data_IF_136149761716
#
_entry.id   IF_136149761716
#
_cell.length_a   1.000
_cell.length_b   1.000
_cell.length_c   1.000
_cell.angle_alpha   90.00
_cell.angle_beta   90.00
_cell.angle_gamma   90.00
#
_symmetry.space_group_name_H-M   'P 1'
#
loop_
_entity.id
_entity.type
_entity.pdbx_description
1 polymer ?
#
# COMPACT_ATOMS: atom_id res chain seq x y z
N UNK A 1 -1.91 7.15 -21.39
CA UNK A 1 -1.12 6.77 -22.46
C UNK A 1 -0.47 5.12 -22.17
N UNK A 2 -1.24 4.40 -23.69
CA UNK A 2 -0.81 3.11 -23.38
C UNK A 2 0.52 2.62 -23.40
N UNK A 3 1.15 1.66 -22.85
CA UNK A 3 2.40 1.52 -22.53
C UNK A 3 3.37 1.29 -23.74
N UNK A 4 2.42 1.24 -24.44
CA UNK A 4 3.61 1.04 -26.51
C UNK A 4 3.77 2.11 -26.60
N UNK A 5 3.12 3.31 -26.96
CA UNK A 5 3.90 4.47 -27.02
C UNK A 5 4.68 5.16 -25.91
N UNK A 6 4.65 4.96 -25.29
CA UNK A 6 6.09 5.20 -24.29
C UNK A 6 7.11 4.62 -24.29
N UNK A 7 6.91 3.22 -24.65
CA UNK A 7 8.00 2.40 -25.44
C UNK A 7 8.75 3.11 -26.59
N UNK A 8 7.93 3.20 -27.36
CA UNK A 8 7.75 3.72 -28.96
C UNK A 8 8.86 4.95 -28.80
N UNK A 9 8.23 5.97 -28.07
CA UNK A 9 8.99 7.24 -27.42
C UNK A 9 10.47 7.03 -26.82
N UNK A 10 10.13 6.42 -25.63
CA UNK A 10 11.83 5.73 -25.47
C UNK A 10 12.73 5.31 -26.19
N UNK A 11 12.36 4.21 -27.18
CA UNK A 11 13.28 3.97 -28.01
C UNK A 11 13.58 5.19 -28.93
N UNK A 12 12.73 6.23 -29.06
CA UNK A 12 13.15 7.42 -30.10
C UNK A 12 14.04 8.06 -29.63
N UNK A 13 14.09 8.48 -28.30
CA UNK A 13 14.89 9.19 -27.29
C UNK A 13 16.03 8.71 -27.52
N UNK A 14 16.26 7.11 -26.89
CA UNK A 14 17.48 6.29 -26.89
C UNK A 14 18.39 6.51 -28.36
N UNK A 15 17.70 6.11 -29.55
CA UNK A 15 18.02 5.94 -30.75
C UNK A 15 18.32 7.44 -30.98
N UNK A 16 17.91 8.64 -30.54
CA UNK A 16 18.54 10.12 -30.74
C UNK A 16 19.68 10.33 -29.89
N UNK A 17 19.90 9.37 -29.27
CA UNK A 17 21.28 9.49 -27.78
C UNK A 17 22.28 8.72 -28.52
N UNK A 18 22.21 7.75 -29.10
CA UNK A 18 23.41 7.18 -29.81
C UNK A 18 23.29 7.75 -31.45
N UNK A 19 22.20 8.41 -31.64
CA UNK A 19 22.67 8.66 -33.07
C UNK A 19 23.57 10.53 -32.69
N UNK A 20 23.29 11.19 -32.10
CA UNK A 20 23.85 12.33 -31.93
C UNK A 20 25.64 12.14 -31.51
N UNK A 21 25.99 11.59 -30.96
CA UNK A 21 27.57 11.11 -30.43
C UNK A 21 28.01 11.20 -32.36
N UNK A 22 27.70 10.61 -33.35
CA UNK A 22 28.76 10.66 -34.42
C UNK A 22 28.61 12.07 -34.84
N UNK A 23 27.67 13.35 -34.69
CA UNK A 23 27.46 14.22 -35.12
C UNK A 23 28.53 15.44 -33.87
N UNK A 24 29.50 14.78 -33.35
CA UNK A 24 30.05 15.73 -32.43
C UNK A 24 29.72 16.39 -31.43
N UNK A 25 28.03 16.27 -30.93
CA UNK A 25 27.66 17.04 -30.07
C UNK A 25 27.31 16.05 -28.98
N UNK A 26 28.58 15.66 -28.37
CA UNK A 26 28.12 14.91 -27.24
C UNK A 26 27.93 15.44 -25.76
N UNK A 27 27.75 16.41 -25.21
CA UNK A 27 27.00 17.27 -24.39
C UNK A 27 25.70 17.16 -24.59
N UNK A 28 25.34 16.87 -25.61
CA UNK A 28 23.66 16.57 -26.13
C UNK A 28 23.56 15.42 -25.44
N UNK A 29 23.73 14.32 -26.26
CA UNK A 29 23.83 13.09 -26.43
C UNK A 29 24.07 12.58 -25.42
N UNK A 30 24.77 13.43 -23.65
CA UNK A 30 24.61 12.61 -22.65
C UNK A 30 24.02 13.32 -21.37
N UNK A 31 22.96 14.40 -21.96
CA UNK A 31 21.57 14.64 -21.52
C UNK A 31 20.38 13.35 -22.05
N UNK A 32 20.40 13.72 -23.30
CA UNK A 32 19.85 12.68 -23.97
C UNK A 32 19.08 11.40 -23.04
N UNK A 33 19.88 11.28 -22.95
CA UNK A 33 20.69 9.55 -22.28
C UNK A 33 19.91 9.75 -20.91
N UNK A 34 20.45 10.79 -20.16
CA UNK A 34 19.94 10.89 -18.72
C UNK A 34 18.33 11.18 -18.62
N UNK A 35 17.86 12.02 -19.66
CA UNK A 35 16.23 12.09 -19.49
C UNK A 35 15.46 10.89 -20.37
N UNK A 36 16.07 9.86 -21.56
CA UNK A 36 15.48 8.96 -21.83
C UNK A 36 15.43 7.90 -21.09
N UNK A 37 16.75 7.82 -19.95
CA UNK A 37 16.54 6.43 -18.74
C UNK A 37 15.58 7.45 -17.46
N UNK A 38 15.64 8.68 -17.60
CA UNK A 38 14.30 9.19 -16.87
C UNK A 38 13.04 8.55 -17.07
N UNK A 39 12.81 9.28 -18.62
CA UNK A 39 11.72 8.54 -19.02
C UNK A 39 11.23 6.86 -19.28
N UNK A 40 12.17 6.69 -19.26
CA UNK A 40 11.65 5.20 -19.26
C UNK A 40 11.84 4.14 -17.53
N UNK A 41 12.53 5.38 -16.20
CA UNK A 41 12.18 4.80 -15.20
C UNK A 41 10.35 5.23 -14.87
N UNK A 42 9.56 6.46 -15.79
CA UNK A 42 8.70 6.64 -15.38
C UNK A 42 8.00 5.41 -16.35
N UNK A 43 8.55 4.98 -17.44
CA UNK A 43 7.61 3.83 -17.83
C UNK A 43 7.58 2.85 -16.78
N UNK A 44 8.41 2.49 -16.33
CA UNK A 44 8.16 1.19 -14.68
C UNK A 44 7.76 1.54 -13.28
N UNK A 45 7.50 2.54 -13.60
CA UNK A 45 6.63 3.36 -12.06
C UNK A 45 5.54 4.31 -12.66
N UNK A 46 4.48 3.91 -13.04
CA UNK A 46 3.33 4.60 -13.07
C UNK A 46 3.44 5.85 -12.00
N UNK A 47 3.27 7.14 -12.42
CA UNK A 47 3.45 8.05 -11.80
C UNK A 47 2.39 8.86 -11.36
N UNK A 48 0.84 8.10 -11.74
CA UNK A 48 -0.36 8.30 -10.81
C UNK A 48 -0.26 7.41 -9.24
N UNK A 49 0.39 6.24 -9.38
CA UNK A 49 0.23 5.69 -8.19
C UNK A 49 1.16 6.26 -7.15
N UNK A 50 2.21 6.76 -8.32
CA UNK A 50 3.30 7.62 -6.84
C UNK A 50 2.50 8.94 -6.47
N UNK A 51 1.94 9.74 -7.00
CA UNK A 51 1.32 10.90 -6.64
C UNK A 51 0.32 10.39 -5.75
N UNK A 52 -0.58 9.46 -6.01
CA UNK A 52 -1.73 9.16 -4.99
C UNK A 52 -1.06 8.46 -3.78
N UNK A 53 -0.23 8.26 -3.77
CA UNK A 53 0.94 7.67 -2.35
C UNK A 53 1.30 8.73 -1.86
N UNK A 54 2.23 9.93 -2.59
CA UNK A 54 2.30 11.20 -1.78
C UNK A 54 1.26 11.92 -1.39
N UNK A 55 0.54 12.23 -1.76
CA UNK A 55 -1.16 12.74 -1.33
C UNK A 55 -1.23 11.70 0.19
N UNK A 56 -1.44 10.28 -0.05
CA UNK A 56 -1.98 9.74 1.31
C UNK A 56 -0.79 9.85 2.25
N UNK A 57 0.50 9.96 1.81
CA UNK A 57 1.33 10.50 3.13
C UNK A 57 1.61 11.94 3.69
N UNK A 58 0.59 12.31 3.00
CA UNK A 58 0.02 13.86 3.39
C UNK A 58 -1.80 13.75 4.43
N UNK A 59 -1.21 12.77 4.21
CA UNK A 59 -3.18 12.94 4.85
C UNK A 59 -4.54 13.00 4.33
N UNK A 60 -3.74 13.34 2.82
CA UNK A 60 -4.85 13.96 1.71
C UNK A 60 -5.59 12.98 0.79
N UNK A 61 -6.37 12.25 1.41
CA UNK A 61 -7.36 11.50 0.69
C UNK A 61 -7.91 11.85 -0.14
N UNK A 62 -8.81 12.83 -0.28
CA UNK A 62 -9.49 13.46 -1.68
C UNK A 62 -8.56 13.69 -2.91
N UNK A 63 -7.62 14.35 -2.52
CA UNK A 63 -6.57 14.30 -3.75
C UNK A 63 -5.88 12.91 -4.44
N UNK A 64 -5.74 12.03 -3.21
CA UNK A 64 -5.32 11.20 -3.63
C UNK A 64 -6.13 10.11 -3.93
N UNK A 65 -7.31 9.90 -4.12
CA UNK A 65 -8.33 9.32 -4.88
C UNK A 65 -8.73 9.70 -6.18
N UNK A 66 -8.95 11.40 -6.23
CA UNK A 66 -8.75 11.53 -7.63
C UNK A 66 -7.62 11.49 -9.02
N UNK A 67 -5.94 11.01 -8.14
CA UNK A 67 -5.35 10.73 -9.07
C UNK A 67 -5.36 9.10 -9.02
N UNK A 68 -5.91 8.58 -8.27
CA UNK A 68 -6.37 7.27 -8.66
C UNK A 68 -7.46 6.82 -9.25
N UNK A 69 -8.32 7.59 -9.58
CA UNK A 69 -9.06 7.84 -10.27
C UNK A 69 -8.97 7.77 -11.93
N UNK A 70 -7.66 8.69 -11.91
CA UNK A 70 -7.24 8.90 -13.27
C UNK A 70 -6.92 7.53 -14.15
N UNK A 71 -6.90 6.46 -13.17
CA UNK A 71 -6.43 5.38 -13.27
C UNK A 71 -7.82 5.03 -14.08
N UNK A 72 -8.33 5.22 -15.61
CA UNK A 72 -9.75 4.50 -15.99
C UNK A 72 -9.55 2.69 -15.93
N UNK A 73 -8.52 2.06 -16.19
CA UNK A 73 -8.49 1.05 -16.67
C UNK A 73 -6.91 -0.09 -16.35
N UNK A 74 -7.10 -0.03 -15.13
CA UNK A 74 -5.66 -0.21 -14.37
C UNK A 74 -5.14 -2.03 -15.13
N UNK A 75 -6.09 -2.76 -16.04
CA UNK A 75 -5.62 -3.98 -16.19
C UNK A 75 -5.23 -3.68 -17.32
N UNK A 76 -4.72 -2.48 -18.63
CA UNK A 76 -4.44 -1.74 -19.83
C UNK A 76 -3.44 -1.24 -19.26
N UNK A 77 -3.73 -0.39 -18.15
CA UNK A 77 -2.25 0.89 -17.55
C UNK A 77 -1.39 0.28 -16.73
N UNK A 78 -1.51 -0.78 -16.23
CA UNK A 78 -0.40 -1.25 -15.11
C UNK A 78 -0.27 -2.53 -15.46
N UNK A 79 1.27 -3.06 -15.00
CA UNK A 79 1.61 -4.33 -14.74
C UNK A 79 0.45 -5.11 -14.04
N UNK A 80 0.47 -6.37 -14.59
CA UNK A 80 -0.17 -7.68 -13.61
C UNK A 80 -0.10 -7.31 -12.26
N UNK A 81 1.99 -7.23 -11.99
CA UNK A 81 3.12 -6.78 -10.58
C UNK A 81 2.50 -5.69 -9.78
N UNK A 82 1.62 -4.64 -10.27
CA UNK A 82 1.46 -3.56 -9.75
C UNK A 82 0.01 -3.55 -9.91
N UNK A 83 -1.09 -4.68 -9.89
CA UNK A 83 -2.30 -4.74 -9.63
C UNK A 83 -2.92 -4.65 -8.07
N UNK A 84 -1.91 -5.37 -7.62
CA UNK A 84 -2.24 -5.68 -6.06
C UNK A 84 -1.33 -4.53 -5.21
N UNK A 85 -0.66 -3.31 -5.90
CA UNK A 85 -0.62 -2.20 -5.25
C UNK A 85 -1.85 -1.44 -5.42
N UNK A 86 -2.24 -1.46 -6.57
CA UNK A 86 -2.89 -0.62 -6.82
C UNK A 86 -4.55 -0.37 -5.66
N UNK A 87 -5.28 -2.08 -5.69
CA UNK A 87 -5.82 -2.43 -4.55
C UNK A 87 -5.07 -1.85 -3.07
N UNK A 88 -4.42 -2.28 -3.23
CA UNK A 88 -3.60 -1.58 -2.21
C UNK A 88 -3.74 0.29 -1.35
N UNK A 89 -3.69 0.78 -2.27
CA UNK A 89 -3.72 2.54 -2.40
C UNK A 89 -5.39 2.69 -2.49
N UNK A 90 -5.99 1.85 -3.10
CA UNK A 90 -7.72 2.27 -2.65
C UNK A 90 -8.23 1.68 -1.19
N UNK A 91 -7.34 0.71 -0.72
CA UNK A 91 -7.77 0.36 0.52
C UNK A 91 -7.20 1.41 1.36
N UNK A 92 -6.76 1.65 1.67
CA UNK A 92 -6.12 2.79 2.37
C UNK A 92 -6.45 4.00 2.09
N UNK A 93 -7.30 4.27 0.98
CA UNK A 93 -8.03 5.65 0.64
C UNK A 93 -9.46 5.22 1.67
N UNK A 94 -10.08 4.12 1.04
CA UNK A 94 -11.47 3.55 1.61
C UNK A 94 -11.38 3.60 3.42
N UNK A 95 -10.27 2.84 3.57
CA UNK A 95 -10.04 2.73 4.83
C UNK A 95 -9.97 3.89 5.95
N UNK A 96 -10.06 5.04 5.91
CA UNK A 96 -10.30 6.82 6.41
C UNK A 96 -12.20 6.83 6.33
N UNK A 97 -12.76 6.36 5.13
CA UNK A 97 -14.14 6.57 4.88
C UNK A 97 -14.97 5.56 5.59
N UNK A 98 -14.44 4.13 5.54
CA UNK A 98 -15.70 3.05 5.39
C UNK A 98 -14.18 2.08 5.56
N UNK A 99 -13.82 1.46 6.78
CA UNK A 99 -12.58 0.81 7.27
C UNK A 99 -13.06 -1.06 7.12
N UNK A 100 -14.47 -0.78 7.53
CA UNK A 100 -15.30 -2.51 6.81
C UNK A 100 -15.29 -2.77 5.00
N UNK A 101 -15.16 -1.36 4.49
CA UNK A 101 -15.19 -1.78 2.89
C UNK A 101 -14.24 -1.86 2.58
N UNK A 102 -12.76 -1.36 3.05
CA UNK A 102 -11.90 -1.36 2.84
C UNK A 102 -11.10 -2.72 3.03
N UNK A 103 -11.63 -3.41 3.58
CA UNK A 103 -11.26 -5.41 3.66
C UNK A 103 -11.01 -6.15 2.15
N UNK A 104 -12.10 -5.76 1.60
CA UNK A 104 -12.28 -6.40 -0.12
C UNK A 104 -10.89 -6.29 -0.82
N UNK A 105 -11.00 -4.65 -0.65
CA UNK A 105 -9.29 -4.10 -1.31
C UNK A 105 -8.17 -4.66 -1.14
N UNK A 106 -7.98 -5.00 0.70
CA UNK A 106 -6.80 -5.30 0.87
C UNK A 106 -6.68 -7.19 0.90
N UNK A 107 -7.81 -7.40 1.21
CA UNK A 107 -7.67 -8.95 0.51
C UNK A 107 -7.33 -9.20 -1.16
N UNK A 108 -8.21 -8.30 -1.68
CA UNK A 108 -8.12 -8.00 -3.37
C UNK A 108 -6.34 -7.70 -3.94
N UNK A 109 -5.88 -6.95 -3.14
CA UNK A 109 -4.09 -6.84 -2.93
C UNK A 109 -3.16 -7.50 -2.48
N UNK A 110 -3.61 -8.70 -1.60
CA UNK A 110 -3.07 -9.85 -1.08
C UNK A 110 -2.87 -10.84 -2.42
N UNK A 111 -4.54 -11.29 -2.95
CA UNK A 111 -4.81 -12.46 -3.61
C UNK A 111 -3.82 -12.05 -5.25
N UNK A 112 -3.48 -10.65 -5.78
CA UNK A 112 -2.94 -10.53 -6.78
C UNK A 112 -1.94 -10.38 -6.30
N UNK A 113 -1.38 -10.29 -5.67
CA UNK A 113 0.19 -10.25 -4.88
C UNK A 113 1.53 -8.97 -5.24
N UNK A 114 2.16 -8.92 -4.70
CA UNK A 114 2.68 -7.00 -4.69
C UNK A 114 4.56 -7.86 -4.57
N UNK A 115 4.94 -7.46 -5.61
CA UNK A 115 6.43 -7.66 -5.57
C UNK A 115 7.04 -7.25 -4.45
N UNK A 116 6.71 -5.93 -3.99
CA UNK A 116 7.35 -5.30 -1.92
C UNK A 116 7.12 -6.13 -1.27
N UNK A 117 7.39 -6.98 -0.03
CA UNK A 117 6.96 -7.49 1.03
C UNK A 117 6.80 -6.31 2.16
N UNK A 118 7.13 -5.20 1.92
CA UNK A 118 6.77 -3.96 2.94
C UNK A 118 5.30 -3.87 2.45
N UNK A 119 4.74 -3.88 1.04
CA UNK A 119 3.29 -3.62 1.10
C UNK A 119 2.78 -4.48 1.42
N UNK A 120 3.08 -6.18 1.48
CA UNK A 120 2.18 -6.61 1.76
C UNK A 120 2.53 -6.79 3.53
N UNK A 121 3.29 -6.80 3.76
CA UNK A 121 3.04 -6.91 5.69
C UNK A 121 1.86 -5.16 5.71
N UNK A 122 1.78 -4.25 4.79
CA UNK A 122 1.10 -3.13 5.43
C UNK A 122 -0.28 -3.53 4.96
N UNK A 123 -0.72 -4.52 3.95
CA UNK A 123 -2.05 -4.75 3.65
C UNK A 123 -2.69 -5.47 5.06
N UNK A 124 -1.17 -6.58 5.34
CA UNK A 124 -1.70 -6.90 6.32
C UNK A 124 -2.09 -6.61 7.77
N UNK A 125 -0.90 -5.63 7.94
CA UNK A 125 -1.02 -4.21 8.47
C UNK A 125 -2.67 -3.96 9.36
N UNK A 126 -3.34 -3.49 8.08
CA UNK A 126 -4.10 -2.79 7.40
C UNK A 126 -5.38 -3.51 7.71
N UNK A 127 -5.70 -4.82 7.68
CA UNK A 127 -6.23 -6.06 7.47
C UNK A 127 -6.43 -6.32 9.44
N UNK A 128 -5.62 -6.11 9.99
CA UNK A 128 -5.22 -6.45 11.22
C UNK A 128 -6.20 -5.38 12.47
N UNK A 129 -5.87 -4.15 11.71
CA UNK A 129 -6.56 -2.76 12.13
C UNK A 129 -8.10 -2.91 12.25
N UNK A 130 -8.55 -3.22 10.78
CA UNK A 130 -10.25 -3.15 10.82
C UNK A 130 -10.62 -4.63 11.34
N UNK A 131 -10.08 -5.80 11.63
CA UNK A 131 -10.24 -6.85 12.42
C UNK A 131 -10.74 -6.70 14.34
N UNK A 132 -9.19 -5.98 14.35
CA UNK A 132 -9.41 -4.89 15.97
C UNK A 132 -10.45 -3.89 16.01
N UNK A 133 -10.96 -3.15 14.66
CA UNK A 133 -11.89 -3.01 15.08
C UNK A 133 -13.49 -3.58 15.06
N UNK A 134 -13.78 -4.70 14.30
CA UNK A 134 -14.65 -5.43 14.07
C UNK A 134 -14.35 -6.59 16.01
N UNK A 135 -14.07 -6.39 16.37
CA UNK A 135 -13.77 -7.35 18.08
C UNK A 135 -13.11 -8.67 17.89
N UNK A 136 -12.85 -8.72 16.68
CA UNK A 136 -12.03 -10.15 16.35
C UNK A 136 -10.77 -9.99 16.05
N UNK A 137 -10.46 -10.36 17.76
CA UNK A 137 -8.73 -10.89 18.21
C UNK A 137 -8.18 -11.71 17.53
N UNK A 138 -9.02 -12.62 17.33
CA UNK A 138 -7.89 -14.27 16.75
C UNK A 138 -7.53 -13.74 15.28
N UNK A 139 -8.51 -12.92 14.39
CA UNK A 139 -7.99 -12.63 13.15
C UNK A 139 -6.95 -11.85 13.21
N UNK A 140 -7.20 -10.72 13.89
CA UNK A 140 -5.84 -9.76 14.05
C UNK A 140 -4.39 -9.91 14.02
N UNK A 141 -4.51 -11.02 15.49
CA UNK A 141 -3.26 -11.37 15.94
C UNK A 141 -2.66 -12.41 15.09
N UNK A 142 -3.24 -13.23 14.07
CA UNK A 142 -2.61 -13.78 12.76
C UNK A 142 -2.56 -12.87 11.84
N UNK A 143 -2.95 -11.86 11.56
CA UNK A 143 -2.59 -10.87 10.33
C UNK A 143 -1.75 -9.88 11.11
N UNK A 144 -1.44 -9.63 12.10
CA UNK A 144 0.21 -8.94 13.17
C UNK A 144 0.93 -10.28 12.91
N UNK A 145 0.74 -10.88 13.02
CA UNK A 145 2.38 -12.38 13.67
C UNK A 145 2.49 -12.13 11.31
N UNK A 146 1.70 -12.13 10.80
CA UNK A 146 1.89 -12.84 9.32
C UNK A 146 2.53 -10.89 8.90
N UNK A 147 2.06 -10.18 8.99
CA UNK A 147 2.65 -8.46 8.90
C UNK A 147 4.26 -8.39 9.21
N UNK A 148 4.60 -9.18 10.38
CA UNK A 148 6.09 -9.02 11.13
C UNK A 148 6.55 -10.08 10.38
N UNK A 149 6.19 -11.03 9.74
CA UNK A 149 6.87 -12.00 9.36
C UNK A 149 7.01 -11.32 7.90
N UNK A 150 6.45 -10.72 7.00
CA UNK A 150 6.70 -10.38 5.76
C UNK A 150 7.83 -9.00 5.78
N UNK A 151 7.27 -8.09 6.71
CA UNK A 151 8.24 -6.85 7.22
C UNK A 151 9.88 -7.01 7.21
N UNK A 152 9.90 -7.62 6.56
CA UNK A 152 11.53 -7.61 6.11
C UNK A 152 13.08 -6.66 6.24
N UNK A 153 12.49 -5.38 6.04
CA UNK A 153 13.02 -4.24 6.62
C UNK A 153 12.81 -3.47 7.95
N UNK A 154 11.99 -4.21 8.20
CA UNK A 154 11.50 -3.73 9.73
C UNK A 154 10.81 -1.99 9.74
N UNK A 155 10.43 -1.34 8.22
CA UNK A 155 9.77 -0.59 7.92
C UNK A 155 8.30 0.28 8.89
N UNK A 156 7.84 -1.07 9.30
CA UNK A 156 6.32 -1.17 10.08
C UNK A 156 6.45 -2.02 11.30
N UNK A 157 7.92 -1.90 11.76
CA UNK A 157 8.27 -2.65 13.43
C UNK A 157 7.43 -1.83 14.11
N UNK A 158 7.93 -0.60 14.30
CA UNK A 158 6.71 0.24 15.56
C UNK A 158 5.56 0.52 15.50
N UNK A 159 4.44 0.34 13.90
CA UNK A 159 3.43 0.41 13.93
C UNK A 159 2.37 -1.33 14.26
N UNK A 160 3.48 -2.38 14.46
CA UNK A 160 3.09 -3.75 14.34
C UNK A 160 3.36 -3.79 15.93
N UNK A 161 4.67 -3.44 16.71
CA UNK A 161 4.57 -3.54 18.08
C UNK A 161 3.41 -1.92 18.58
N UNK A 162 3.35 -1.21 18.27
CA UNK A 162 1.86 -0.25 18.72
C UNK A 162 0.69 -1.27 18.77
N UNK A 163 0.44 -1.74 17.61
CA UNK A 163 -1.03 -2.30 17.12
C UNK A 163 -1.45 -3.56 18.36
N UNK A 164 0.21 -4.16 18.61
CA UNK A 164 0.27 -4.97 19.40
C UNK A 164 -0.53 -4.92 20.97
N UNK A 165 0.34 -3.93 21.35
CA UNK A 165 0.19 -3.25 22.52
C UNK A 165 -1.06 -2.71 22.61
N UNK A 166 -2.04 -1.89 21.80
CA UNK A 166 -3.40 -1.85 21.55
C UNK A 166 -4.12 -2.64 21.52
N UNK A 167 -3.90 -4.15 20.73
CA UNK A 167 -4.29 -5.41 21.56
C UNK A 167 -4.47 -5.76 22.49
N UNK A 168 -3.57 -6.00 23.40
CA UNK A 168 -3.29 -6.07 24.67
C UNK A 168 -3.91 -5.24 25.92
N UNK A 169 -4.20 -3.99 25.67
CA UNK A 169 -5.09 -3.41 26.76
C UNK A 169 -6.68 -3.86 26.12
N UNK A 170 -7.31 -3.77 24.69
CA UNK A 170 -8.30 -4.44 24.81
C UNK A 170 -8.52 -5.83 25.34
N UNK A 171 -7.18 -6.69 26.14
CA UNK A 171 -7.56 -7.58 26.67
C UNK A 171 -7.98 -7.42 28.12
N UNK A 172 -7.20 -6.35 28.50
CA UNK A 172 -7.42 -5.89 30.07
C UNK A 172 -8.59 -5.22 30.03
N UNK A 173 -9.12 -4.80 29.18
CA UNK A 173 -10.30 -4.27 29.56
C UNK A 173 -11.67 -5.45 29.40
N UNK A 174 -11.59 -6.48 28.57
CA UNK A 174 -12.10 -7.50 28.77
C UNK A 174 -12.23 -8.53 29.75
N UNK A 175 -11.44 -8.37 30.60
CA UNK A 175 -10.99 -9.40 31.56
C UNK A 175 -11.69 -8.74 32.99
N UNK A 176 -11.47 -7.09 32.90
CA UNK A 176 -12.79 -6.15 34.07
C UNK A 176 -13.86 -6.40 33.96
N UNK A 177 -14.51 -6.18 32.46
CA UNK A 177 -15.90 -6.31 32.31
C UNK A 177 -16.61 -7.89 32.61
N UNK A 178 -15.63 -9.00 32.80
CA UNK A 178 -16.10 -10.63 32.82
C UNK A 178 -15.62 -10.74 34.55
N UNK A 179 -15.28 -10.02 34.84
CA UNK A 179 -14.73 -10.34 36.27
C UNK A 179 -15.01 -9.39 37.55
N UNK A 180 -16.74 -8.90 37.79
CA UNK A 180 -17.29 -8.23 38.52
C UNK A 180 -18.11 -9.11 38.41
N UNK A 181 -19.05 -10.06 39.24
CA UNK A 181 -20.11 -10.72 39.78
C UNK A 181 -19.69 -10.53 41.40
N UNK A 182 -20.10 -9.36 41.94
CA UNK A 182 -20.01 -9.57 43.53
C UNK A 182 -21.58 -10.67 44.22
N UNK A 183 -20.39 -11.80 43.97
CA UNK A 183 -20.90 -12.67 44.92
C UNK A 183 -22.20 -12.64 45.92
N UNK A 184 -23.23 -12.82 45.27
CA UNK A 184 -24.38 -12.60 46.10
C UNK A 184 -24.61 -12.72 47.59
N UNK A 185 -24.57 -12.05 48.47
CA UNK A 185 -23.99 -11.66 50.05
C UNK A 185 -24.62 -12.45 50.44
N UNK A 186 -24.11 -13.67 51.67
CA UNK A 186 -24.68 -14.54 52.49
C UNK A 186 -26.11 -14.31 53.15
N UNK A 187 -26.88 -15.46 53.00
CA UNK A 187 -27.63 -16.17 54.49
C UNK A 187 -27.67 -15.15 55.26
N UNK A 188 -28.46 -14.26 55.40
CA UNK A 188 -28.65 -13.89 57.34
C UNK A 188 -30.59 -13.91 57.37
N UNK A 189 -30.34 -14.76 58.06
CA UNK A 189 -31.68 -14.62 59.31
C UNK A 189 -33.09 -14.94 58.35
#
# INVERSE_FOLDING_TARGET
MSNIIRLIVACVFLGAAVAMPFFGIWGWAILALFIGGIVLLTFFFNEKMIISQYYLRKENSEKSEEWLLKIKDYEKELNKNQHGYYNLLIGLIESRKQPLKSEKYFKKALSLGMKMSHNTALAKLSLAGIAMGKRNKREAQMYLQEAAKDDKNKLLADQIKMMKNQMAQMDKQQVVRGGFRPGGGGRQF
#
